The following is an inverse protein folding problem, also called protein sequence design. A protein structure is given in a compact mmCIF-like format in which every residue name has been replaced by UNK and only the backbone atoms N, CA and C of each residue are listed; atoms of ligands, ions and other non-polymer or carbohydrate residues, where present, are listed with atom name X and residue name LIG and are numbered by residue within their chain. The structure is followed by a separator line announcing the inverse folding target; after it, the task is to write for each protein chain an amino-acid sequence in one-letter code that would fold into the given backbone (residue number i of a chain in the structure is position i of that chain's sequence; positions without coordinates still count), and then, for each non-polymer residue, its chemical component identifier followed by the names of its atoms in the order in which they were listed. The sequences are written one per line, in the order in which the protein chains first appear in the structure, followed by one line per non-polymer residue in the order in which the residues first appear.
data_IF_700041798754
#
_entry.id   IF_700041798754
#
_cell.length_a   1.000
_cell.length_b   1.000
_cell.length_c   1.000
_cell.angle_alpha   90.00
_cell.angle_beta   90.00
_cell.angle_gamma   90.00
#
_symmetry.space_group_name_H-M   'P 1'
#
loop_
_entity.id
_entity.type
_entity.pdbx_description
1 polymer ?
#
# COMPACT_ATOMS: atom_id res chain seq x y z
N UNK A 1 -6.52 -3.65 14.42
CA UNK A 1 -5.13 -3.05 14.01
C UNK A 1 -5.34 -2.12 13.10
N UNK A 2 -6.14 -1.61 12.27
CA UNK A 2 -6.09 0.07 11.89
C UNK A 2 -6.34 1.24 13.02
N UNK A 3 -7.20 0.51 13.46
CA UNK A 3 -8.17 1.77 14.72
C UNK A 3 -6.58 1.86 15.34
N UNK A 4 -5.78 0.96 15.84
CA UNK A 4 -4.87 0.91 16.63
C UNK A 4 -3.59 1.66 16.41
N UNK A 5 -3.33 1.83 14.78
CA UNK A 5 -2.41 2.17 14.47
C UNK A 5 -2.68 3.90 14.26
N UNK A 6 -4.18 4.42 13.83
CA UNK A 6 -4.76 5.43 13.88
C UNK A 6 -4.42 6.17 15.30
N UNK A 7 -5.00 5.28 16.15
CA UNK A 7 -5.30 5.92 17.74
C UNK A 7 -3.37 6.32 18.17
N UNK A 8 -2.83 5.71 18.04
CA UNK A 8 -0.83 5.99 18.09
C UNK A 8 -0.46 6.77 17.73
N UNK A 9 -1.10 7.09 16.28
CA UNK A 9 -0.62 7.89 15.39
C UNK A 9 -0.88 9.23 15.79
N UNK A 10 -2.26 9.54 16.37
CA UNK A 10 -3.26 10.45 16.91
C UNK A 10 -3.57 11.25 15.70
N UNK A 11 -3.62 10.26 14.57
CA UNK A 11 -4.45 10.97 12.95
C UNK A 11 -5.39 9.95 12.68
N UNK A 12 -6.54 10.40 11.94
CA UNK A 12 -8.06 9.92 11.57
C UNK A 12 -7.36 9.26 10.72
N UNK A 13 -8.55 8.37 9.93
CA UNK A 13 -8.59 7.44 8.51
C UNK A 13 -8.26 8.67 7.12
N UNK A 14 -9.26 9.68 7.55
CA UNK A 14 -9.32 10.62 6.05
C UNK A 14 -7.83 11.46 6.44
N UNK A 15 -6.93 11.29 7.01
CA UNK A 15 -5.75 12.23 7.19
C UNK A 15 -4.51 11.15 6.52
N UNK A 16 -4.86 9.50 6.37
CA UNK A 16 -4.10 8.82 5.05
C UNK A 16 -4.36 8.91 3.69
N UNK A 17 -3.07 9.34 2.90
CA UNK A 17 -3.22 9.63 1.78
C UNK A 17 -3.51 7.66 0.69
N UNK A 18 -2.88 7.16 0.97
CA UNK A 18 -3.11 5.90 0.32
C UNK A 18 -3.07 4.61 1.27
N UNK A 19 -3.65 3.42 0.93
CA UNK A 19 -3.42 2.31 2.17
C UNK A 19 -2.51 1.41 1.05
N UNK A 20 -1.63 1.08 1.18
CA UNK A 20 -0.79 0.10 0.14
C UNK A 20 -0.28 -0.96 1.24
N UNK A 21 -1.12 -1.89 0.66
CA UNK A 21 -1.18 -3.03 1.73
C UNK A 21 -0.69 -3.91 0.44
N UNK A 22 -0.16 -5.61 0.88
CA UNK A 22 -0.40 -6.32 0.44
C UNK A 22 -0.82 -6.76 -0.54
N UNK A 23 -0.45 -7.77 -1.81
CA UNK A 23 -1.27 -7.69 -2.61
C UNK A 23 -1.85 -9.27 -3.24
N UNK A 24 -2.51 -9.88 -2.47
CA UNK A 24 -2.54 -11.62 -2.90
C UNK A 24 -4.12 -11.64 -3.84
N UNK A 25 -5.00 -10.61 -3.80
CA UNK A 25 -5.63 -10.84 -5.26
C UNK A 25 -6.05 -9.50 -4.89
N UNK A 26 -7.28 -8.94 -6.14
CA UNK A 26 -8.05 -7.81 -6.45
C UNK A 26 -9.16 -8.27 -5.52
N UNK A 27 -9.48 -9.15 -5.73
CA UNK A 27 -11.23 -9.54 -4.91
C UNK A 27 -10.88 -8.94 -3.09
N UNK A 28 -10.22 -9.40 -2.86
CA UNK A 28 -9.59 -9.49 -1.46
C UNK A 28 -9.35 -8.38 -0.78
N UNK A 29 -8.45 -6.97 -1.51
CA UNK A 29 -8.48 -5.95 -1.20
C UNK A 29 -9.34 -5.39 -1.05
N UNK A 30 -10.40 -5.64 -2.47
CA UNK A 30 -11.82 -4.57 -2.78
C UNK A 30 -12.83 -5.15 -1.32
N UNK A 31 -12.76 -5.94 -1.21
CA UNK A 31 -13.58 -6.51 0.08
C UNK A 31 -13.04 -6.12 1.62
N UNK A 32 -11.54 -6.15 1.56
CA UNK A 32 -11.04 -5.11 3.04
C UNK A 32 -11.29 -3.86 2.83
N UNK A 33 -11.31 -3.26 1.74
CA UNK A 33 -11.28 -1.39 1.54
C UNK A 33 -13.08 -1.07 2.14
N UNK A 34 -14.12 -2.30 1.52
CA UNK A 34 -14.99 -2.20 1.84
C UNK A 34 -15.37 -2.33 3.35
N UNK A 35 -14.94 -3.41 4.19
CA UNK A 35 -14.54 -3.84 5.63
C UNK A 35 -14.17 -2.43 6.56
N UNK A 36 -13.20 -1.77 5.98
CA UNK A 36 -12.85 -0.74 6.86
C UNK A 36 -13.21 0.75 6.40
N UNK A 37 -14.14 0.71 5.75
CA UNK A 37 -14.75 1.40 4.80
C UNK A 37 -13.91 2.95 4.51
N UNK A 38 -12.93 2.33 3.46
CA UNK A 38 -12.32 2.97 2.68
C UNK A 38 -12.18 3.17 1.44
N UNK A 39 -12.34 4.49 0.69
CA UNK A 39 -12.34 4.69 -1.00
C UNK A 39 -11.53 3.39 -1.49
N UNK A 40 -12.33 2.92 -2.51
CA UNK A 40 -11.03 1.81 -3.58
C UNK A 40 -10.01 2.63 -4.14
N UNK A 41 -10.07 4.26 -4.46
CA UNK A 41 -8.81 5.11 -4.94
C UNK A 41 -7.98 4.81 -4.32
N UNK A 42 -8.05 4.85 -2.79
CA UNK A 42 -6.78 4.94 -1.72
C UNK A 42 -6.61 3.45 -1.53
N UNK A 43 -7.07 2.43 -1.71
CA UNK A 43 -6.23 1.48 -1.87
C UNK A 43 -5.78 0.48 -2.77
N UNK A 44 -4.59 0.94 -3.91
CA UNK A 44 -4.86 0.27 -4.91
C UNK A 44 -4.54 -0.94 -4.95
N UNK A 45 -5.09 -2.39 -6.12
CA UNK A 45 -5.62 -3.31 -6.16
C UNK A 45 -4.64 -3.74 -7.11
N UNK A 46 -4.06 -3.11 -8.18
CA UNK A 46 -3.82 -3.41 -9.37
C UNK A 46 -2.46 -4.02 -9.90
N UNK A 47 -1.93 -4.82 -9.19
CA UNK A 47 -0.75 -5.12 -9.67
C UNK A 47 -0.76 -6.85 -10.06
N UNK A 48 -1.55 -7.43 -8.93
CA UNK A 48 -1.48 -8.73 -9.50
C UNK A 48 -1.91 -9.28 -10.76
N UNK A 49 -2.54 -8.92 -11.42
CA UNK A 49 -2.94 -9.07 -12.88
C UNK A 49 -1.52 -8.76 -13.55
N UNK A 50 -0.54 -7.82 -13.32
CA UNK A 50 0.58 -7.26 -13.75
C UNK A 50 1.31 -7.85 -13.33
N UNK A 51 1.50 -7.99 -12.30
CA UNK A 51 2.64 -8.86 -11.54
C UNK A 51 2.77 -10.24 -10.63
N UNK A 52 1.81 -10.49 -10.46
CA UNK A 52 1.26 -12.14 -9.59
C UNK A 52 1.31 -11.35 -8.45
N UNK A 53 1.41 -12.47 -7.78
CA UNK A 53 1.74 -12.33 -5.96
C UNK A 53 2.56 -12.38 -5.98
N UNK A 54 3.70 -11.32 -5.82
CA UNK A 54 5.22 -11.30 -5.71
C UNK A 54 5.71 -11.54 -4.35
N UNK A 55 4.79 -11.83 -3.43
CA UNK A 55 4.81 -12.28 -1.61
C UNK A 55 5.51 -11.00 -1.05
N UNK A 56 6.70 -10.54 -0.53
CA UNK A 56 6.93 -9.41 0.11
C UNK A 56 7.31 -7.80 -0.71
N UNK A 57 7.37 -8.43 -1.95
CA UNK A 57 8.04 -6.85 -2.66
C UNK A 57 6.61 -6.45 -3.34
N UNK A 58 5.38 -7.27 -2.83
CA UNK A 58 4.14 -6.46 -3.12
C UNK A 58 3.67 -4.84 -3.08
N UNK A 59 4.36 -4.64 -1.92
CA UNK A 59 4.14 -2.82 -1.45
C UNK A 59 4.73 -2.18 -2.04
N UNK A 60 5.94 -2.10 -1.66
CA UNK A 60 6.72 -1.45 -3.14
C UNK A 60 6.31 -1.66 -4.49
N UNK A 61 5.73 -2.67 -5.23
CA UNK A 61 5.40 -2.47 -6.58
C UNK A 61 4.07 -1.87 -6.67
N UNK A 62 3.40 -1.88 -5.64
CA UNK A 62 2.33 -1.36 -5.45
C UNK A 62 2.34 0.40 -5.15
N UNK A 63 3.56 0.75 -4.69
CA UNK A 63 3.65 2.15 -4.25
C UNK A 63 4.37 2.40 -5.97
N UNK A 64 5.10 1.88 -6.26
CA UNK A 64 6.32 2.26 -7.68
C UNK A 64 5.14 2.56 -8.99
N UNK A 65 3.84 1.28 -9.05
CA UNK A 65 3.23 1.19 -10.36
C UNK A 65 2.33 2.30 -9.96
N UNK A 66 1.68 2.68 -8.81
CA UNK A 66 0.90 3.64 -8.94
C UNK A 66 1.03 5.03 -8.69
N UNK A 67 1.95 4.94 -7.91
CA UNK A 67 2.69 6.81 -7.88
C UNK A 67 3.65 7.23 -8.88
N UNK A 68 4.67 6.05 -8.75
CA UNK A 68 6.12 6.25 -9.50
C UNK A 68 6.58 7.87 -9.29
N UNK A 69 6.92 8.63 -10.37
CA UNK A 69 7.47 9.51 -10.55
C UNK A 69 7.10 10.79 -9.19
N UNK A 70 5.43 10.55 -9.46
CA UNK A 70 4.84 11.52 -8.49
C UNK A 70 5.82 11.30 -6.70
N UNK A 71 5.83 10.98 -6.42
CA UNK A 71 7.10 10.60 -5.10
C UNK A 71 8.07 11.32 -5.03
N UNK A 72 8.70 11.61 -6.28
CA UNK A 72 10.20 12.43 -6.71
C UNK A 72 9.61 13.72 -6.46
N UNK A 73 8.39 14.38 -6.13
CA UNK A 73 7.80 16.00 -6.06
C UNK A 73 6.64 15.83 -4.83
N UNK A 74 6.46 15.08 -4.43
CA UNK A 74 5.01 15.39 -3.73
C UNK A 74 5.57 13.62 -2.08
N UNK A 75 4.67 14.35 -1.17
CA UNK A 75 4.76 13.52 -0.01
C UNK A 75 3.54 13.15 0.29
N UNK A 76 3.70 11.89 0.39
CA UNK A 76 2.03 10.94 0.91
C UNK A 76 2.25 10.55 1.95
N UNK A 77 0.61 10.91 3.91
CA UNK A 77 0.55 9.99 4.15
C UNK A 77 0.46 8.52 4.36
N UNK A 78 1.27 7.38 4.13
CA UNK A 78 0.60 5.87 3.87
C UNK A 78 0.55 4.71 5.21
N UNK A 79 -0.39 4.07 4.95
CA UNK A 79 -0.58 2.80 5.50
C UNK A 79 -0.20 1.67 5.09
N UNK A 80 0.83 1.23 5.52
CA UNK A 80 1.57 0.08 4.88
C UNK A 80 0.89 -1.27 5.67
N UNK A 81 0.69 -2.52 5.26
CA UNK A 81 0.11 -3.64 5.93
C UNK A 81 0.30 -4.53 5.06
N UNK A 82 1.53 -5.57 5.74
CA UNK A 82 1.28 -6.83 5.03
C UNK A 82 0.84 -7.83 6.39
N UNK A 83 0.48 -8.98 5.81
CA UNK A 83 0.25 -10.68 6.48
C UNK A 83 0.12 -11.30 5.31
N UNK A 84 -0.23 -12.90 5.98
CA UNK A 84 0.70 -14.06 5.35
C UNK A 84 0.24 -15.19 6.13
N UNK A 85 0.88 -16.19 5.80
CA UNK A 85 0.62 -17.45 6.45
C UNK A 85 0.84 -17.45 7.89
N UNK A 86 -0.39 -18.21 8.71
CA UNK A 86 0.01 -18.30 9.98
C UNK A 86 -0.51 -16.70 10.93
N UNK A 87 -1.65 -16.02 9.88
CA UNK A 87 -2.24 -15.01 10.24
C UNK A 87 -1.39 -14.14 11.00
N UNK A 88 -0.03 -13.81 10.77
CA UNK A 88 0.43 -12.91 10.98
C UNK A 88 0.46 -11.71 10.07
N UNK A 89 0.27 -10.54 10.53
CA UNK A 89 0.24 -8.88 10.07
C UNK A 89 1.22 -8.72 10.89
N UNK A 90 1.62 -7.10 10.20
CA UNK A 90 2.12 -5.99 10.32
C UNK A 90 1.47 -4.80 10.34
N UNK A 91 1.59 -3.58 10.38
CA UNK A 91 1.12 -2.73 9.81
C UNK A 91 1.99 -1.18 10.39
N UNK A 92 1.95 -0.10 9.65
CA UNK A 92 2.70 0.93 10.04
C UNK A 92 2.37 2.10 9.11
N UNK A 93 2.42 2.99 9.50
CA UNK A 93 1.85 4.45 9.09
C UNK A 93 3.14 5.56 9.02
N UNK A 94 3.61 5.82 7.61
CA UNK A 94 4.55 6.73 7.26
C UNK A 94 4.56 7.54 6.39
N UNK A 95 4.94 8.78 6.70
CA UNK A 95 5.20 9.74 5.12
C UNK A 95 6.24 9.28 3.93
N UNK A 96 5.57 8.81 2.95
CA UNK A 96 6.54 8.70 1.98
C UNK A 96 6.59 9.79 0.96
N UNK A 97 7.73 10.24 0.24
CA UNK A 97 7.94 10.87 -0.63
C UNK A 97 9.15 11.61 -0.70
N UNK A 98 9.51 12.89 -1.89
CA UNK A 98 10.51 13.57 -2.09
C UNK A 98 11.50 12.45 -2.25
N UNK A 99 11.51 11.41 -3.26
CA UNK A 99 12.53 10.73 -2.99
C UNK A 99 13.14 10.95 -4.35
N UNK A 100 14.15 10.32 -4.42
CA UNK A 100 15.72 10.26 -5.40
C UNK A 100 14.75 9.81 -6.82
N UNK A 101 14.49 8.74 -6.41
CA UNK A 101 13.94 7.40 -7.33
C UNK A 101 12.96 6.67 -7.06
N UNK A 102 11.72 6.30 -7.77
CA UNK A 102 11.23 5.80 -7.82
C UNK A 102 10.51 5.31 -9.03
N UNK A 103 10.82 3.63 -9.32
CA UNK A 103 10.09 3.39 -10.72
C UNK A 103 10.70 1.70 -10.52
N UNK A 104 9.52 1.00 -11.79
CA UNK A 104 9.76 -0.48 -11.86
C UNK A 104 10.43 -0.66 -13.42
N UNK A 105 12.01 -1.43 -13.05
CA UNK A 105 12.78 -1.44 -13.91
C UNK A 105 12.89 -3.07 -14.25
N UNK A 106 12.56 -3.37 -15.19
CA UNK A 106 12.94 -4.61 -16.45
C UNK A 106 14.45 -5.24 -15.95
N UNK A 107 14.58 -6.40 -15.65
CA UNK A 107 16.01 -6.65 -15.37
C UNK A 107 16.19 -7.77 -16.54
N UNK A 108 17.10 -7.55 -17.62
CA UNK A 108 17.13 -7.92 -18.89
C UNK A 108 18.71 -9.09 -18.52
N UNK A 109 18.25 -10.49 -18.40
CA UNK A 109 19.26 -11.01 -18.22
C UNK A 109 20.26 -11.65 -20.08
#
# INVERSE_FOLDING_TARGET
MLEDLLSYANISKEDIDYYMFHQPNRFMLQKLAQSINVPELKMPNNIVENFGNASGVTIPTAICYNLGNQLLSENFTMCLAGFGVGLTWAGLIMDIGNLNYCNISEYDI
#
